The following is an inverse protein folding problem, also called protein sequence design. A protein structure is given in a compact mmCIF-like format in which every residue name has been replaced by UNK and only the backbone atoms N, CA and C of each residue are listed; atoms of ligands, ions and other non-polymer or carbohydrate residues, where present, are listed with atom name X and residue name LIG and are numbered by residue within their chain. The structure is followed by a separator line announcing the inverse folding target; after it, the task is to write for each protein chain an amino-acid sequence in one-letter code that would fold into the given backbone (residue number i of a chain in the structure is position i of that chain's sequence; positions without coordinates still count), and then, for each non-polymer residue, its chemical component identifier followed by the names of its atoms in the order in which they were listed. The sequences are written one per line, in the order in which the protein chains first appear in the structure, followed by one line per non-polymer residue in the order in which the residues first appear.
data_IF_371893236485
#
_entry.id   IF_371893236485
#
_cell.length_a   1.000
_cell.length_b   1.000
_cell.length_c   1.000
_cell.angle_alpha   90.00
_cell.angle_beta   90.00
_cell.angle_gamma   90.00
#
_symmetry.space_group_name_H-M   'P 1'
#
loop_
_entity.id
_entity.type
_entity.pdbx_description
1 polymer ?
#
# COMPACT_ATOMS: atom_id res chain seq x y z
N UNK A 1 9.87 0.78 11.37
CA UNK A 1 9.42 0.97 10.41
C UNK A 1 7.91 1.35 10.42
N UNK A 2 7.09 1.01 10.76
CA UNK A 2 5.61 1.45 11.15
C UNK A 2 4.76 3.20 10.52
N UNK A 3 6.13 3.90 11.63
CA UNK A 3 5.49 4.92 11.41
C UNK A 3 5.92 6.01 9.70
N UNK A 4 6.76 4.97 9.41
CA UNK A 4 7.32 5.43 8.05
C UNK A 4 6.21 4.74 6.87
N UNK A 5 5.60 3.60 7.00
CA UNK A 5 4.97 3.24 6.26
C UNK A 5 3.58 4.14 6.01
N UNK A 6 3.10 4.52 7.64
CA UNK A 6 1.53 5.05 7.70
C UNK A 6 2.14 6.71 7.09
N UNK A 7 2.92 7.18 7.29
CA UNK A 7 3.47 8.52 6.57
C UNK A 7 3.53 8.52 5.31
N UNK A 8 3.86 7.65 4.59
CA UNK A 8 4.19 7.25 2.75
C UNK A 8 2.34 7.14 2.60
N UNK A 9 1.57 6.59 3.11
CA UNK A 9 -0.07 6.02 3.03
C UNK A 9 -0.55 6.93 2.91
N UNK A 10 -0.28 7.92 3.99
CA UNK A 10 -0.73 9.50 4.75
C UNK A 10 -0.75 10.45 3.59
N UNK A 11 0.49 10.38 2.86
CA UNK A 11 1.11 11.19 2.15
C UNK A 11 0.52 10.86 0.77
N UNK A 12 0.22 9.83 0.65
CA UNK A 12 -0.35 9.10 -1.05
C UNK A 12 -1.85 9.66 -1.21
N UNK A 13 -2.41 9.18 0.15
CA UNK A 13 -3.70 9.71 0.61
C UNK A 13 -4.28 11.21 0.32
N UNK A 14 -3.27 11.94 0.09
CA UNK A 14 -3.11 13.68 -0.31
C UNK A 14 -4.05 13.86 1.40
N UNK A 15 -4.43 13.66 2.01
CA UNK A 15 -5.34 14.55 3.32
C UNK A 15 -6.66 13.79 3.06
N UNK A 16 -6.78 12.74 1.63
CA UNK A 16 -8.49 12.91 1.58
C UNK A 16 -8.70 11.23 2.39
N UNK A 17 -9.77 11.09 3.50
CA UNK A 17 -9.56 9.55 3.81
C UNK A 17 -10.19 8.68 2.54
N UNK A 18 -9.52 8.91 1.59
CA UNK A 18 -9.64 7.54 0.24
C UNK A 18 -9.32 6.08 1.11
N UNK A 19 -9.91 5.25 0.48
CA UNK A 19 -10.03 3.77 0.39
C UNK A 19 -8.95 3.52 -0.05
N UNK A 20 -7.83 2.57 1.28
CA UNK A 20 -6.49 2.30 0.90
C UNK A 20 -6.64 0.66 0.42
N UNK A 21 -6.30 0.27 -0.67
CA UNK A 21 -6.85 -1.14 -1.03
C UNK A 21 -5.01 -1.31 -0.86
N UNK A 22 -5.36 -2.87 -0.24
CA UNK A 22 -4.02 -3.37 0.08
C UNK A 22 -4.35 -4.84 -0.75
N UNK A 23 -3.19 -5.65 -1.08
CA UNK A 23 -3.10 -6.47 -2.49
C UNK A 23 -2.90 -7.53 -1.24
N UNK A 24 -3.92 -8.62 -1.49
CA UNK A 24 -3.78 -10.08 -0.57
C UNK A 24 -2.54 -10.44 -0.54
N UNK A 25 -1.56 -10.65 -1.55
CA UNK A 25 0.18 -10.61 -0.84
C UNK A 25 0.72 -9.78 -0.06
N UNK A 26 0.20 -9.01 0.72
CA UNK A 26 0.76 -7.91 1.52
C UNK A 26 -0.56 -8.00 2.90
N UNK A 27 -1.05 -9.27 2.76
CA UNK A 27 -1.83 -9.62 4.29
C UNK A 27 -1.90 -8.68 5.15
N UNK A 28 -0.18 -8.64 5.77
CA UNK A 28 0.09 -7.97 7.20
C UNK A 28 0.12 -6.31 7.04
N UNK A 29 -0.12 -5.61 6.21
CA UNK A 29 -0.20 -4.33 5.80
C UNK A 29 -1.57 -3.57 6.27
N UNK A 30 -2.34 -4.63 5.73
CA UNK A 30 -3.96 -4.24 6.57
C UNK A 30 -4.06 -3.89 7.82
N UNK A 31 -3.87 -4.64 8.65
CA UNK A 31 -4.02 -4.59 10.19
C UNK A 31 -2.96 -3.57 10.58
N UNK A 32 -1.73 -3.36 10.19
CA UNK A 32 -1.10 -2.23 10.53
C UNK A 32 -1.51 -0.78 10.07
N UNK A 33 -2.53 -0.93 9.03
CA UNK A 33 -3.18 0.50 8.62
C UNK A 33 -4.54 1.01 9.79
N UNK A 34 -5.16 0.01 9.75
CA UNK A 34 -5.96 -0.08 10.70
C UNK A 34 -5.98 0.33 11.82
N UNK A 35 -4.75 -0.43 12.53
CA UNK A 35 -4.62 -0.07 13.93
C UNK A 35 -4.46 1.59 14.57
N UNK A 36 -3.43 2.39 13.26
CA UNK A 36 -3.18 3.40 13.07
C UNK A 36 -4.75 4.37 12.65
N UNK A 37 -5.21 4.10 12.36
CA UNK A 37 -7.04 4.28 11.52
C UNK A 37 -7.26 5.00 10.59
N UNK A 38 -6.74 4.41 9.70
CA UNK A 38 -6.84 4.33 7.93
C UNK A 38 -7.45 3.45 7.65
N UNK A 39 -8.78 3.86 7.12
CA UNK A 39 -9.75 2.77 6.49
C UNK A 39 -9.12 1.91 5.32
N UNK A 40 -8.95 0.36 5.07
CA UNK A 40 -7.77 -0.36 4.20
C UNK A 40 -8.95 -1.55 4.42
N UNK A 41 -8.91 -1.91 2.71
CA UNK A 41 -9.47 -2.88 2.32
C UNK A 41 -8.75 -4.12 1.57
N UNK A 42 -8.75 -5.64 2.08
CA UNK A 42 -8.11 -6.48 1.04
C UNK A 42 -8.39 -6.78 -0.11
N UNK A 43 -7.98 -5.75 -1.27
CA UNK A 43 -8.53 -6.11 -2.56
C UNK A 43 -7.34 -7.38 -3.52
N UNK A 44 -7.23 -8.51 -4.19
CA UNK A 44 -6.90 -9.19 -4.91
C UNK A 44 -6.30 -8.48 -6.44
N UNK A 45 -7.33 -7.14 -6.41
CA UNK A 45 -6.74 -6.46 -7.71
C UNK A 45 -6.83 -5.14 -7.61
N UNK A 46 -6.63 -4.08 -8.51
CA UNK A 46 -6.50 -2.87 -8.16
C UNK A 46 -7.57 -2.59 -8.93
N UNK A 47 -8.39 -1.70 -7.93
CA UNK A 47 -9.97 -1.30 -8.13
C UNK A 47 -9.57 0.30 -8.05
N UNK A 48 -10.99 0.16 -8.97
CA UNK A 48 -10.83 2.35 -9.56
C UNK A 48 -11.14 2.58 -8.67
N UNK A 49 -11.92 2.37 -7.40
CA UNK A 49 -12.76 2.96 -6.26
C UNK A 49 -11.75 3.43 -5.54
N UNK A 50 -10.39 3.11 -5.47
CA UNK A 50 -9.46 3.20 -4.66
C UNK A 50 -9.16 4.21 -4.28
N UNK A 51 -8.37 5.45 -3.31
CA UNK A 51 -7.37 6.40 -3.21
C UNK A 51 -6.07 6.18 -3.62
N UNK A 52 -5.78 4.82 -2.72
CA UNK A 52 -4.25 4.67 -2.82
C UNK A 52 -3.63 2.96 -2.76
N UNK A 53 -3.63 2.03 -3.27
CA UNK A 53 -3.65 1.05 -4.20
C UNK A 53 -1.50 0.49 -3.07
N UNK A 54 -1.09 -0.48 -2.36
CA UNK A 54 -0.58 -1.23 -1.85
C UNK A 54 -0.50 -2.52 -2.58
N UNK A 55 0.73 -2.85 -3.30
CA UNK A 55 0.75 -4.18 -3.65
C UNK A 55 2.25 -4.90 -3.81
N UNK A 56 2.84 -5.47 -3.70
CA UNK A 56 4.23 -6.67 -3.98
C UNK A 56 4.36 -5.98 -5.76
N UNK A 57 5.86 -6.36 -5.83
CA UNK A 57 6.21 -6.72 -7.06
C UNK A 57 5.14 -7.02 -8.02
N UNK A 58 4.73 -6.44 -9.05
CA UNK A 58 3.97 -6.74 -10.24
C UNK A 58 3.98 -7.34 -11.04
N UNK A 59 3.47 -8.18 -11.85
CA UNK A 59 3.86 -8.87 -13.28
C UNK A 59 3.72 -7.82 -14.65
N UNK A 60 4.28 -7.66 -16.08
CA UNK A 60 4.01 -7.20 -16.84
C UNK A 60 2.50 -6.77 -16.89
N UNK A 61 1.82 -7.37 -16.91
CA UNK A 61 0.33 -7.79 -17.01
C UNK A 61 -0.15 -6.50 -16.09
N UNK A 62 0.07 -6.26 -15.04
CA UNK A 62 -0.43 -5.30 -14.42
C UNK A 62 -0.21 -3.87 -14.00
N UNK A 63 1.45 -3.93 -14.77
CA UNK A 63 1.98 -3.01 -15.08
C UNK A 63 1.27 -1.67 -15.56
N UNK A 64 0.81 -1.88 -16.77
CA UNK A 64 -0.57 -0.91 -17.57
C UNK A 64 -1.54 -0.59 -16.67
N UNK A 65 -2.11 -1.22 -16.19
CA UNK A 65 -3.46 -0.94 -14.99
C UNK A 65 -3.26 -0.24 -13.89
N UNK A 66 -2.13 -0.51 -13.50
CA UNK A 66 -1.22 0.64 -12.51
C UNK A 66 -0.85 1.61 -12.96
N UNK A 67 -0.17 1.70 -13.77
CA UNK A 67 0.23 3.18 -14.80
C UNK A 67 -1.00 3.93 -14.69
N UNK A 68 -2.03 3.58 -15.80
CA UNK A 68 -3.39 4.14 -15.60
C UNK A 68 -3.97 5.03 -14.80
N UNK A 69 -4.06 4.46 -13.61
CA UNK A 69 -4.12 4.68 -11.98
C UNK A 69 -3.48 5.98 -11.47
N UNK A 70 -2.09 5.87 -11.85
CA UNK A 70 -1.42 6.55 -11.38
C UNK A 70 -1.64 8.11 -11.90
N UNK A 71 -1.80 7.45 -13.21
CA UNK A 71 -1.97 8.98 -14.62
C UNK A 71 -2.95 9.08 -13.91
N UNK A 72 -3.90 8.82 -13.31
CA UNK A 72 -5.63 9.35 -13.09
C UNK A 72 -5.40 9.90 -11.59
N UNK A 73 -4.22 9.69 -11.11
CA UNK A 73 -3.62 10.84 -9.71
C UNK A 73 -3.56 9.75 -8.47
N UNK A 74 -3.98 8.09 -8.47
CA UNK A 74 -4.14 7.41 -7.54
C UNK A 74 -2.48 7.08 -6.82
N UNK A 75 -2.71 7.57 -5.67
CA UNK A 75 -1.68 7.00 -4.69
C UNK A 75 -0.93 5.19 -5.13
N UNK A 76 0.49 4.95 -5.47
CA UNK A 76 0.80 4.12 -5.11
C UNK A 76 1.61 3.53 -4.62
N UNK A 77 2.01 2.74 -3.49
CA UNK A 77 3.17 1.93 -2.98
C UNK A 77 3.11 0.63 -3.46
N UNK A 78 4.57 0.60 -3.61
CA UNK A 78 5.25 -0.90 -3.73
C UNK A 78 6.11 -1.55 -3.03
N UNK A 79 5.83 -3.05 -2.50
CA UNK A 79 6.72 -3.38 -1.60
C UNK A 79 7.47 -4.08 -2.04
N UNK A 80 8.61 -4.35 -2.39
CA UNK A 80 9.52 -5.37 -2.94
C UNK A 80 9.81 -6.79 -1.94
N UNK A 81 10.73 -7.30 -2.23
CA UNK A 81 11.31 -8.64 -1.48
C UNK A 81 11.66 -8.34 -0.32
N UNK A 82 12.53 -7.05 -0.07
CA UNK A 82 12.92 -6.49 0.74
C UNK A 82 11.71 -6.11 2.06
N UNK A 83 10.57 -5.97 2.12
CA UNK A 83 9.76 -6.13 2.93
C UNK A 83 10.02 -6.61 3.89
N UNK A 84 10.11 -7.95 4.37
CA UNK A 84 10.11 -9.32 5.03
C UNK A 84 11.17 -9.09 5.76
N UNK A 85 12.79 -7.77 5.30
CA UNK A 85 13.64 -7.90 5.86
C UNK A 85 13.69 -6.38 7.14
N UNK A 86 12.69 -5.51 6.67
CA UNK A 86 12.68 -4.34 7.03
C UNK A 86 11.33 -4.42 8.73
N UNK A 87 10.54 -5.78 8.45
CA UNK A 87 9.36 -6.00 9.57
C UNK A 87 10.47 -6.94 10.57
N UNK A 88 11.29 -7.79 9.84
CA UNK A 88 11.89 -8.19 11.29
C UNK A 88 13.07 -7.83 11.92
N UNK A 89 13.64 -6.79 11.63
CA UNK A 89 14.75 -5.77 11.60
C UNK A 89 14.76 -5.50 13.14
N UNK A 90 15.05 -6.33 14.62
CA UNK A 90 14.64 -6.23 16.15
C UNK A 90 15.26 -4.70 15.94
N UNK A 91 14.75 -3.78 16.65
CA UNK A 91 14.97 -2.31 17.00
C UNK A 91 16.23 -2.72 18.26
N UNK A 92 17.15 -3.29 17.75
CA UNK A 92 18.42 -2.81 19.00
C UNK A 92 19.52 -1.68 18.15
N UNK A 93 19.05 -0.53 18.51
CA UNK A 93 20.27 0.98 18.40
C UNK A 93 20.33 1.47 19.79
#
# INVERSE_FOLDING_TARGET
MGPFLLNAVRWLAGGQTGKVGVNTSLKDLCPLLSEHGLECSLEPHLNVNLGVYCCKAYSDKEAKQLQEFVAEGGGLLIGGQSWWWAWFSPSNF
#
